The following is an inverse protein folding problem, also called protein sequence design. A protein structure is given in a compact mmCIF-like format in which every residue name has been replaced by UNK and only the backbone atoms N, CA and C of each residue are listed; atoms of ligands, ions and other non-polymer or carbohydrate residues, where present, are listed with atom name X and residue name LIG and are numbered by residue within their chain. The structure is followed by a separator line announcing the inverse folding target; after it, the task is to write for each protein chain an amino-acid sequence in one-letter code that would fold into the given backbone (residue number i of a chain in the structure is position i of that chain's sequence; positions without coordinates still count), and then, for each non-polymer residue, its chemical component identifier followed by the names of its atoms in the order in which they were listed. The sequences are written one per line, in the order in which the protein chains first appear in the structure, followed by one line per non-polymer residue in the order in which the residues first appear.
data_IF_921019147949
#
_entry.id   IF_921019147949
#
_cell.length_a   1.000
_cell.length_b   1.000
_cell.length_c   1.000
_cell.angle_alpha   90.00
_cell.angle_beta   90.00
_cell.angle_gamma   90.00
#
_symmetry.space_group_name_H-M   'P 1'
#
loop_
_entity.id
_entity.type
_entity.pdbx_description
1 polymer ?
#
# COMPACT_ATOMS: atom_id res chain seq x y z
N UNK A 1 1.64 3.71 1.06
CA UNK A 1 1.79 3.88 -0.10
C UNK A 1 3.28 4.62 -0.75
N UNK A 2 3.55 3.89 -1.33
CA UNK A 2 5.14 4.91 -1.93
C UNK A 2 4.54 6.07 -2.73
N UNK A 3 5.63 7.58 -2.32
CA UNK A 3 5.48 8.39 -3.01
C UNK A 3 5.67 8.51 -4.68
N UNK A 4 4.30 8.79 -5.24
CA UNK A 4 4.33 8.42 -6.30
C UNK A 4 5.55 9.12 -7.70
N UNK A 5 6.06 10.37 -6.71
CA UNK A 5 7.03 11.13 -7.03
C UNK A 5 8.22 10.22 -7.36
N UNK A 6 8.50 9.81 -6.24
CA UNK A 6 9.83 8.57 -6.70
C UNK A 6 10.05 7.82 -7.99
N UNK A 7 8.72 7.12 -8.09
CA UNK A 7 8.29 6.42 -8.88
C UNK A 7 8.32 6.84 -10.47
N UNK A 8 8.11 8.27 -10.64
CA UNK A 8 8.24 9.17 -11.62
C UNK A 8 9.55 9.91 -12.09
N UNK A 9 10.38 9.88 -10.84
CA UNK A 9 11.58 10.44 -11.43
C UNK A 9 12.65 9.54 -11.17
N UNK A 10 12.79 8.02 -10.59
CA UNK A 10 13.96 7.24 -10.54
C UNK A 10 12.74 5.91 -10.48
N UNK A 11 12.16 5.26 -11.33
CA UNK A 11 11.43 4.04 -11.36
C UNK A 11 12.73 2.92 -10.93
N UNK A 12 14.09 3.10 -11.93
CA UNK A 12 15.15 2.20 -11.57
C UNK A 12 15.20 1.56 -10.40
N UNK A 13 15.46 2.85 -10.01
CA UNK A 13 15.83 2.70 -7.79
C UNK A 13 14.72 2.27 -7.81
N UNK A 14 13.70 2.60 -8.10
CA UNK A 14 12.46 1.48 -6.94
C UNK A 14 12.41 0.76 -7.84
N UNK A 15 12.41 -0.05 -8.68
CA UNK A 15 12.56 -1.96 -8.86
C UNK A 15 13.75 -2.66 -8.37
N UNK A 16 14.99 -1.76 -8.47
CA UNK A 16 16.05 -2.74 -7.86
C UNK A 16 16.04 -2.99 -6.28
N UNK A 17 15.11 -1.57 -5.69
CA UNK A 17 15.00 -1.77 -4.36
C UNK A 17 13.69 -2.67 -3.74
N UNK A 18 12.68 -3.23 -5.14
CA UNK A 18 11.76 -3.96 -4.92
C UNK A 18 12.02 -5.45 -4.89
N UNK A 19 13.31 -5.86 -5.76
CA UNK A 19 14.26 -6.60 -6.22
C UNK A 19 15.05 -7.35 -4.62
N UNK A 20 15.26 -6.92 -4.21
CA UNK A 20 15.93 -6.97 -2.64
C UNK A 20 14.78 -7.32 -1.93
N UNK A 21 13.71 -7.35 -2.13
CA UNK A 21 12.76 -7.99 -1.44
C UNK A 21 12.28 -9.94 -1.62
N UNK A 22 12.31 -9.51 -3.10
CA UNK A 22 12.31 -10.84 -4.09
C UNK A 22 12.07 -10.60 -5.47
N UNK A 23 13.28 -11.41 -6.27
CA UNK A 23 13.50 -11.37 -7.63
C UNK A 23 12.94 -12.47 -8.64
N UNK A 24 12.39 -12.50 -9.58
CA UNK A 24 11.61 -11.09 -9.91
C UNK A 24 10.76 -10.61 -9.35
N UNK A 25 10.54 -8.81 -9.07
CA UNK A 25 9.82 -8.89 -8.08
C UNK A 25 8.02 -8.71 -8.86
N UNK A 26 7.62 -9.11 -7.79
CA UNK A 26 6.06 -9.21 -8.38
C UNK A 26 4.99 -8.14 -8.07
N UNK A 27 5.37 -7.06 -7.02
CA UNK A 27 4.75 -5.95 -6.57
C UNK A 27 4.55 -4.90 -7.60
N UNK A 28 4.80 -4.32 -8.32
CA UNK A 28 4.82 -3.25 -9.33
C UNK A 28 4.76 -4.03 -10.85
N UNK A 29 3.68 -3.77 -11.32
CA UNK A 29 3.79 -4.23 -13.23
C UNK A 29 4.69 -2.81 -13.82
N UNK A 30 5.50 -2.92 -13.65
CA UNK A 30 6.39 -2.17 -13.98
C UNK A 30 5.93 -1.61 -16.11
N UNK A 31 5.53 -2.24 -17.15
CA UNK A 31 5.27 -2.10 -18.17
C UNK A 31 3.70 -1.22 -18.41
N UNK A 32 2.67 -1.68 -17.50
CA UNK A 32 1.28 -1.29 -17.24
C UNK A 32 1.83 0.34 -16.59
N UNK A 33 2.59 0.78 -15.40
CA UNK A 33 2.71 1.54 -14.39
C UNK A 33 3.11 2.82 -15.40
N UNK A 34 4.76 2.42 -16.47
CA UNK A 34 5.04 3.36 -17.65
C UNK A 34 4.20 3.52 -18.69
N UNK A 35 2.97 2.27 -19.19
CA UNK A 35 2.17 3.34 -19.85
C UNK A 35 0.88 4.20 -19.33
N UNK A 36 0.66 3.83 -18.38
CA UNK A 36 -0.34 4.85 -18.03
C UNK A 36 0.33 6.27 -17.58
N UNK A 37 1.56 6.27 -16.94
CA UNK A 37 2.08 7.42 -17.30
C UNK A 37 2.43 8.08 -18.05
N UNK A 38 2.88 7.25 -19.19
CA UNK A 38 2.84 7.76 -20.75
C UNK A 38 1.86 8.48 -21.21
N UNK A 39 0.55 8.09 -20.54
CA UNK A 39 -1.00 8.43 -21.20
C UNK A 39 -1.05 9.70 -20.53
N UNK A 40 -0.79 9.49 -19.34
CA UNK A 40 -1.27 10.78 -18.22
C UNK A 40 -0.35 11.86 -18.78
N UNK A 41 0.64 11.77 -18.91
CA UNK A 41 1.37 12.91 -19.91
C UNK A 41 0.69 13.64 -20.96
N UNK A 42 0.58 12.28 -21.51
CA UNK A 42 0.10 13.04 -22.70
C UNK A 42 -0.90 13.66 -22.93
N UNK A 43 -2.58 13.15 -22.06
CA UNK A 43 -3.45 14.15 -22.05
C UNK A 43 -3.10 15.30 -20.80
N UNK A 44 -2.06 15.52 -19.58
CA UNK A 44 -2.15 16.54 -19.43
C UNK A 44 -1.36 17.75 -20.45
N UNK A 45 -0.42 17.44 -21.25
CA UNK A 45 0.04 18.28 -22.49
C UNK A 45 -1.20 18.95 -22.99
N UNK A 46 -2.24 18.01 -23.50
CA UNK A 46 -3.32 17.89 -24.37
C UNK A 46 -4.33 19.17 -24.08
N UNK A 47 -4.43 19.12 -22.84
CA UNK A 47 -4.88 20.07 -21.90
C UNK A 47 -4.86 21.15 -21.74
N UNK A 48 -3.56 20.97 -21.57
CA UNK A 48 -2.99 22.33 -21.42
C UNK A 48 -2.89 23.04 -22.67
N UNK A 49 -2.56 22.47 -23.61
CA UNK A 49 -2.41 23.33 -25.29
C UNK A 49 -4.19 23.60 -25.79
N UNK A 50 -4.78 22.59 -25.72
CA UNK A 50 -6.28 23.28 -25.38
C UNK A 50 -6.70 24.00 -24.64
N UNK A 51 -6.32 24.27 -23.57
CA UNK A 51 -7.20 25.34 -22.79
C UNK A 51 -6.26 26.65 -23.12
N UNK A 52 -5.06 26.89 -23.21
CA UNK A 52 -4.39 28.07 -24.43
C UNK A 52 -5.16 28.19 -25.67
N UNK A 53 -4.89 27.30 -26.20
CA UNK A 53 -6.14 27.72 -27.81
C UNK A 53 -7.50 27.80 -27.47
N UNK A 54 -8.37 27.85 -26.55
CA UNK A 54 -9.50 27.64 -26.11
C UNK A 54 -9.62 29.47 -25.49
N UNK A 55 -8.54 29.99 -24.82
CA UNK A 55 -8.50 31.14 -24.31
C UNK A 55 -8.64 32.01 -26.08
N UNK A 56 -6.86 31.73 -26.53
CA UNK A 56 -6.89 32.56 -27.69
C UNK A 56 -8.03 32.84 -28.46
N UNK A 57 -8.81 31.66 -28.83
CA UNK A 57 -9.92 31.36 -30.25
C UNK A 57 -11.22 32.39 -28.99
N UNK A 58 -11.53 32.78 -27.45
CA UNK A 58 -12.10 33.34 -27.25
C UNK A 58 -11.86 34.89 -26.83
N UNK A 59 -10.34 35.92 -27.06
CA UNK A 59 -9.74 37.14 -27.54
C UNK A 59 -10.46 37.46 -28.66
N UNK A 60 -9.97 36.32 -29.72
CA UNK A 60 -10.67 36.30 -31.10
C UNK A 60 -11.80 36.62 -31.46
N UNK A 61 -12.63 35.66 -30.68
CA UNK A 61 -14.12 36.06 -31.02
C UNK A 61 -15.02 37.31 -30.60
N UNK A 62 -14.26 37.90 -29.32
CA UNK A 62 -14.28 39.16 -28.95
C UNK A 62 -13.90 40.19 -29.84
N UNK A 63 -12.84 40.68 -30.45
CA UNK A 63 -12.64 41.16 -31.61
C UNK A 63 -13.19 41.10 -33.25
N UNK A 64 -13.48 39.66 -33.44
CA UNK A 64 -14.37 39.69 -34.59
C UNK A 64 -16.11 40.37 -34.20
N UNK A 65 -16.38 39.86 -33.14
CA UNK A 65 -18.02 40.70 -32.89
C UNK A 65 -17.93 42.53 -32.85
N UNK A 66 -16.77 42.75 -32.54
CA UNK A 66 -16.70 44.08 -32.36
C UNK A 66 -16.32 44.75 -33.64
N UNK A 67 -15.70 44.51 -34.88
CA UNK A 67 -15.51 44.26 -36.08
C UNK A 67 -16.68 43.66 -37.04
N UNK A 68 -18.06 42.84 -36.57
CA UNK A 68 -18.76 42.85 -37.14
C UNK A 68 -19.07 41.92 -38.18
N UNK A 69 -17.50 40.95 -37.86
CA UNK A 69 -17.09 39.88 -38.81
C UNK A 69 -17.85 38.24 -38.04
N UNK A 70 -18.04 37.73 -39.13
CA UNK A 70 -18.73 36.11 -38.86
C UNK A 70 -17.77 35.16 -37.55
N UNK A 71 -18.02 34.41 -36.90
CA UNK A 71 -17.73 34.72 -35.32
C UNK A 71 -18.38 33.14 -35.67
N UNK A 72 -19.11 32.18 -36.75
CA UNK A 72 -19.60 30.80 -36.33
C UNK A 72 -18.56 29.81 -36.06
N UNK A 73 -17.04 29.95 -37.29
CA UNK A 73 -16.34 29.21 -37.31
C UNK A 73 -15.66 28.65 -36.16
N UNK A 74 -15.41 30.33 -35.45
CA UNK A 74 -14.18 30.39 -34.11
C UNK A 74 -15.62 29.82 -33.12
N UNK A 75 -16.61 30.22 -32.38
CA UNK A 75 -17.49 29.10 -32.25
C UNK A 75 -17.40 28.10 -32.00
N UNK A 76 -17.60 27.08 -33.28
CA UNK A 76 -17.89 25.66 -33.50
C UNK A 76 -16.31 25.31 -33.16
N UNK A 77 -15.52 25.72 -33.24
CA UNK A 77 -14.17 25.29 -32.97
C UNK A 77 -14.03 25.31 -31.51
N UNK A 78 -14.18 26.49 -30.90
CA UNK A 78 -14.33 26.58 -29.17
C UNK A 78 -15.34 25.26 -28.91
N UNK A 79 -16.35 24.86 -29.41
CA UNK A 79 -17.07 23.96 -28.55
C UNK A 79 -17.17 22.70 -28.87
N UNK A 80 -15.69 22.43 -30.20
CA UNK A 80 -15.01 20.88 -30.21
C UNK A 80 -14.01 20.96 -29.34
N UNK A 81 -13.44 22.19 -28.87
CA UNK A 81 -12.04 22.14 -27.81
C UNK A 81 -12.85 21.91 -26.53
N UNK A 82 -13.76 22.63 -26.19
CA UNK A 82 -14.86 21.89 -25.01
C UNK A 82 -15.06 20.59 -24.35
N UNK A 83 -15.19 20.04 -25.63
CA UNK A 83 -15.85 18.52 -25.67
C UNK A 83 -14.36 17.77 -25.35
N UNK A 84 -13.28 18.28 -25.83
CA UNK A 84 -12.08 17.11 -25.82
C UNK A 84 -12.05 17.69 -24.18
N UNK A 85 -11.72 18.71 -23.91
CA UNK A 85 -11.14 18.99 -22.45
C UNK A 85 -12.30 18.29 -21.41
N UNK A 86 -13.51 17.83 -21.66
CA UNK A 86 -14.20 16.99 -20.75
C UNK A 86 -13.98 15.89 -20.95
N UNK A 87 -13.62 15.05 -22.32
CA UNK A 87 -13.26 14.17 -22.24
C UNK A 87 -12.02 13.78 -21.51
N UNK A 88 -10.98 14.64 -22.03
CA UNK A 88 -9.23 14.31 -21.08
C UNK A 88 -9.71 14.76 -19.79
N UNK A 89 -10.49 15.05 -19.49
CA UNK A 89 -10.45 15.24 -17.71
C UNK A 89 -11.32 14.04 -17.29
N UNK A 90 -12.49 13.46 -17.57
CA UNK A 90 -12.48 12.68 -17.47
C UNK A 90 -11.92 11.31 -17.48
N UNK A 91 -10.99 11.11 -18.41
CA UNK A 91 -10.09 10.16 -18.90
C UNK A 91 -8.82 10.34 -17.47
N UNK A 92 -8.42 11.58 -17.16
CA UNK A 92 -7.73 11.71 -16.42
C UNK A 92 -7.65 11.57 -15.22
N UNK A 93 -9.07 11.25 -14.96
CA UNK A 93 -9.62 10.73 -13.07
C UNK A 93 -9.65 9.63 -13.74
N UNK A 94 -10.08 8.76 -14.56
CA UNK A 94 -9.74 7.37 -14.31
C UNK A 94 -9.01 7.03 -14.16
N UNK A 95 -7.18 7.76 -15.14
CA UNK A 95 -6.00 7.27 -15.01
C UNK A 95 -5.60 7.06 -13.50
N UNK A 96 -6.03 8.05 -12.98
CA UNK A 96 -5.62 8.72 -11.46
C UNK A 96 -6.03 7.50 -10.41
N UNK A 97 -7.25 7.07 -10.67
CA UNK A 97 -7.89 5.67 -10.12
C UNK A 97 -7.07 4.28 -10.56
N UNK A 98 -6.89 4.22 -11.83
CA UNK A 98 -6.09 3.13 -12.32
C UNK A 98 -4.26 3.20 -11.64
N UNK A 99 -3.92 4.11 -11.56
CA UNK A 99 -2.69 4.55 -11.13
C UNK A 99 -2.69 4.05 -9.77
N UNK A 100 -3.36 4.85 -8.89
CA UNK A 100 -4.00 4.16 -7.00
C UNK A 100 -4.03 3.52 -6.90
N UNK A 101 -4.63 2.35 -7.89
CA UNK A 101 -4.80 1.18 -7.54
C UNK A 101 -3.57 -0.07 -7.74
N UNK A 102 -3.09 0.17 -8.64
CA UNK A 102 -1.60 -0.37 -8.67
C UNK A 102 -0.83 -0.15 -7.74
N UNK A 103 -0.29 1.50 -7.35
CA UNK A 103 0.76 1.63 -5.91
C UNK A 103 0.27 1.05 -4.76
N UNK A 104 -1.46 0.58 -4.47
CA UNK A 104 -1.58 0.30 -3.12
C UNK A 104 -1.22 -1.19 -3.11
N UNK A 105 -0.99 -1.41 -4.14
CA UNK A 105 -0.15 -3.43 -4.32
C UNK A 105 1.06 -3.37 -3.89
N UNK A 106 2.02 -2.06 -4.28
CA UNK A 106 3.04 -2.12 -3.98
C UNK A 106 3.66 -1.96 -2.44
N UNK A 107 4.49 -2.66 -1.60
CA UNK A 107 4.83 -2.90 -0.68
C UNK A 107 5.87 -1.65 -0.08
N UNK A 108 6.42 -1.50 0.95
CA UNK A 108 7.24 -0.32 1.32
C UNK A 108 8.92 -0.99 0.66
N UNK A 109 9.60 -0.20 0.72
CA UNK A 109 10.84 -0.35 0.10
C UNK A 109 11.68 -0.74 1.37
N UNK A 110 12.44 -1.74 1.62
CA UNK A 110 13.33 -2.18 2.91
C UNK A 110 14.17 -0.59 2.64
N UNK A 111 14.93 -0.63 4.07
CA UNK A 111 15.40 0.26 4.87
C UNK A 111 17.15 -0.03 3.92
N UNK A 112 17.93 1.07 3.83
CA UNK A 112 19.46 0.52 3.45
C UNK A 112 20.35 -0.65 4.38
N UNK A 113 19.95 -0.49 5.48
CA UNK A 113 20.95 -1.14 6.51
C UNK A 113 20.11 -2.95 6.42
N UNK A 114 18.82 -2.60 6.00
CA UNK A 114 18.15 -4.27 5.96
C UNK A 114 19.07 -5.34 5.06
N UNK A 115 19.64 -6.20 5.55
CA UNK A 115 20.07 -7.29 4.68
C UNK A 115 19.86 -7.78 3.45
N UNK A 116 19.66 -8.10 2.69
CA UNK A 116 19.16 -9.08 1.59
C UNK A 116 19.44 -10.56 1.84
N UNK A 117 18.06 -10.59 1.12
CA UNK A 117 17.65 -12.18 1.30
C UNK A 117 16.50 -12.72 0.83
N UNK A 118 16.45 -13.87 0.38
CA UNK A 118 15.29 -14.43 -0.51
C UNK A 118 13.88 -15.14 0.62
N UNK A 119 14.45 -15.50 1.75
CA UNK A 119 14.15 -16.13 2.35
C UNK A 119 14.85 -16.00 3.99
N UNK A 120 13.79 -16.62 5.12
CA UNK A 120 13.84 -16.47 6.40
C UNK A 120 15.48 -16.96 6.95
N UNK A 121 15.59 -18.24 5.92
CA UNK A 121 16.89 -18.79 6.25
C UNK A 121 18.49 -17.55 5.93
N UNK A 122 18.33 -16.59 5.39
CA UNK A 122 18.95 -15.47 5.14
C UNK A 122 19.23 -14.47 6.32
N UNK A 123 18.57 -14.63 7.13
CA UNK A 123 17.81 -13.85 8.42
C UNK A 123 19.12 -13.54 9.16
N UNK A 124 19.92 -12.04 10.02
CA UNK A 124 21.07 -12.38 11.00
C UNK A 124 20.59 -12.18 11.95
N UNK A 125 21.19 -13.20 12.88
CA UNK A 125 20.90 -12.97 14.38
C UNK A 125 21.69 -11.78 14.95
N UNK A 126 20.80 -11.03 15.49
CA UNK A 126 21.50 -10.05 16.19
C UNK A 126 22.37 -9.61 17.76
N UNK A 127 21.36 -10.59 18.53
CA UNK A 127 21.55 -10.82 20.00
C UNK A 127 21.13 -12.19 20.14
N UNK A 128 21.38 -12.48 21.27
CA UNK A 128 20.91 -13.43 22.17
C UNK A 128 21.01 -12.92 23.33
N UNK A 129 19.64 -13.87 24.23
CA UNK A 129 19.51 -13.37 25.80
C UNK A 129 19.17 -14.61 26.42
N UNK A 130 19.71 -14.62 27.55
CA UNK A 130 19.63 -16.01 28.45
C UNK A 130 19.98 -17.16 27.92
N UNK A 131 20.21 -18.83 28.33
CA UNK A 131 20.55 -19.68 27.79
C UNK A 131 19.39 -20.79 28.19
N UNK A 132 18.75 -21.51 26.59
CA UNK A 132 17.96 -22.45 26.60
C UNK A 132 18.44 -23.46 27.52
N UNK A 133 17.07 -24.12 28.32
CA UNK A 133 16.63 -24.80 29.33
C UNK A 133 16.93 -26.21 29.00
N UNK A 134 17.83 -26.83 29.59
CA UNK A 134 18.20 -28.35 29.53
C UNK A 134 17.09 -28.96 30.09
N UNK A 135 17.39 -30.28 29.84
CA UNK A 135 16.18 -30.85 30.70
C UNK A 135 16.50 -32.41 30.86
N UNK A 136 16.12 -33.04 31.84
CA UNK A 136 16.65 -34.53 31.90
C UNK A 136 15.56 -35.39 31.99
N UNK A 137 14.30 -34.86 31.12
CA UNK A 137 12.90 -35.51 30.20
C UNK A 137 13.06 -35.16 29.04
N UNK A 138 12.48 -36.14 28.32
CA UNK A 138 11.75 -36.24 26.93
C UNK A 138 10.40 -34.49 26.87
N UNK A 139 10.80 -33.59 26.70
CA UNK A 139 9.93 -32.41 26.57
C UNK A 139 8.90 -32.73 25.96
N UNK A 140 7.49 -32.24 26.45
CA UNK A 140 6.63 -32.18 25.57
C UNK A 140 5.96 -31.06 25.23
N UNK A 141 5.30 -30.82 24.17
CA UNK A 141 4.99 -29.52 23.40
C UNK A 141 3.71 -28.70 23.92
N UNK A 142 3.47 -27.81 24.12
CA UNK A 142 2.36 -27.12 24.36
C UNK A 142 1.23 -27.59 24.23
N UNK A 143 0.75 -28.26 23.59
CA UNK A 143 -0.47 -29.00 23.20
C UNK A 143 -1.04 -29.88 24.27
N UNK A 144 0.38 -31.11 24.32
CA UNK A 144 0.20 -31.90 25.37
C UNK A 144 0.00 -31.48 26.88
N UNK A 145 0.89 -30.62 26.58
CA UNK A 145 1.05 -30.24 28.48
C UNK A 145 -0.12 -28.99 28.55
N UNK A 146 -1.02 -28.67 27.50
CA UNK A 146 -1.76 -27.76 28.03
C UNK A 146 -3.53 -28.29 28.03
N UNK A 147 -3.40 -29.49 27.02
CA UNK A 147 -4.85 -30.39 27.11
C UNK A 147 -5.08 -30.97 28.43
N UNK A 148 -3.63 -31.19 29.69
CA UNK A 148 -4.14 -31.52 30.87
C UNK A 148 -4.40 -30.03 31.87
N UNK A 149 -4.15 -28.75 31.17
CA UNK A 149 -4.30 -27.63 32.04
C UNK A 149 -5.65 -26.73 31.62
N UNK A 150 -6.27 -27.48 30.70
CA UNK A 150 -7.63 -26.81 30.45
C UNK A 150 -7.32 -25.97 28.84
N UNK A 151 -6.28 -26.32 27.91
CA UNK A 151 -6.16 -26.15 26.34
C UNK A 151 -6.57 -27.65 25.93
N UNK A 152 -8.30 -26.45 25.27
CA UNK A 152 -9.18 -27.44 24.19
C UNK A 152 -9.24 -27.05 22.80
N UNK A 153 -8.38 -27.97 21.98
CA UNK A 153 -8.81 -27.70 20.27
C UNK A 153 -9.93 -28.26 19.91
N UNK A 154 -10.63 -29.08 20.41
CA UNK A 154 -11.36 -30.23 19.88
C UNK A 154 -12.73 -29.24 20.21
N UNK A 155 -12.92 -28.63 21.13
CA UNK A 155 -14.20 -27.93 21.77
C UNK A 155 -13.83 -26.50 20.87
N UNK A 156 -13.13 -26.63 20.55
CA UNK A 156 -12.67 -25.03 19.23
C UNK A 156 -13.22 -25.37 18.25
N UNK A 157 -12.49 -26.73 17.13
CA UNK A 157 -13.30 -27.12 16.49
C UNK A 157 -14.58 -27.51 16.33
N UNK A 158 -15.34 -27.54 17.32
CA UNK A 158 -16.60 -27.81 17.01
C UNK A 158 -17.38 -26.58 17.30
N UNK A 159 -16.82 -25.59 18.04
CA UNK A 159 -17.71 -24.51 17.85
C UNK A 159 -17.55 -23.05 16.44
N UNK A 160 -16.13 -23.01 16.22
CA UNK A 160 -15.30 -22.43 15.28
C UNK A 160 -14.93 -23.15 14.11
N UNK A 161 -14.10 -24.60 14.04
CA UNK A 161 -13.64 -24.53 13.09
C UNK A 161 -11.79 -25.21 13.56
N UNK A 162 -11.28 -25.11 12.23
CA UNK A 162 -9.61 -25.27 12.55
C UNK A 162 -9.05 -23.63 12.96
N UNK A 163 -8.07 -23.98 13.71
CA UNK A 163 -6.80 -23.05 14.04
C UNK A 163 -7.91 -21.91 15.17
N UNK A 164 -8.49 -22.46 15.95
CA UNK A 164 -9.23 -21.91 17.30
C UNK A 164 -8.72 -22.82 18.45
N UNK A 165 -8.47 -22.03 19.81
CA UNK A 165 -8.28 -22.85 20.71
C UNK A 165 -9.66 -22.43 21.86
N UNK A 166 -9.86 -22.90 22.53
CA UNK A 166 -10.59 -22.78 23.98
C UNK A 166 -9.43 -22.97 25.38
N UNK A 167 -9.85 -22.16 25.85
CA UNK A 167 -8.39 -21.61 27.28
C UNK A 167 -9.75 -22.00 28.71
N UNK A 168 -9.58 -22.81 29.21
CA UNK A 168 -10.15 -23.03 30.03
C UNK A 168 -9.30 -22.94 32.09
N UNK A 169 -10.30 -22.19 33.26
CA UNK A 169 -9.36 -22.60 34.41
C UNK A 169 -7.88 -22.02 34.45
N UNK A 170 -6.95 -22.85 34.60
CA UNK A 170 -5.83 -21.84 35.46
C UNK A 170 -5.20 -21.52 34.39
N UNK A 171 -4.93 -22.01 32.92
CA UNK A 171 -4.83 -22.22 31.18
C UNK A 171 -5.10 -20.61 30.75
N UNK A 172 -6.43 -20.39 31.14
CA UNK A 172 -7.10 -19.31 30.83
C UNK A 172 -6.55 -17.73 31.50
N UNK A 173 -6.95 -18.84 33.42
CA UNK A 173 -5.94 -17.21 34.15
C UNK A 173 -4.56 -16.65 33.86
N UNK A 174 -3.67 -17.80 33.54
CA UNK A 174 -2.39 -17.70 32.86
C UNK A 174 -2.44 -16.79 31.54
N UNK A 175 -3.09 -16.64 30.44
CA UNK A 175 -3.89 -16.06 29.15
C UNK A 175 -3.40 -14.84 29.39
N UNK A 176 -4.79 -14.54 30.58
CA UNK A 176 -4.94 -13.02 30.98
C UNK A 176 -4.09 -12.68 31.38
N UNK A 177 -3.43 -13.39 32.53
CA UNK A 177 -2.51 -12.38 33.45
C UNK A 177 -1.11 -11.87 32.63
N UNK A 178 -0.87 -12.88 31.62
CA UNK A 178 0.19 -12.03 30.80
C UNK A 178 0.05 -10.87 30.22
N UNK A 179 -1.20 -10.85 29.04
CA UNK A 179 -1.70 -9.62 28.48
C UNK A 179 -2.06 -8.36 29.20
N UNK A 180 -2.39 -8.46 30.77
CA UNK A 180 -2.36 -7.70 31.79
C UNK A 180 -0.80 -6.98 32.42
N UNK A 181 0.26 -8.38 32.33
CA UNK A 181 1.38 -7.97 32.56
C UNK A 181 2.39 -6.93 31.52
N UNK A 182 1.56 -7.54 30.11
CA UNK A 182 2.25 -6.69 28.90
C UNK A 182 1.56 -5.29 29.28
N UNK A 183 0.16 -4.99 29.45
CA UNK A 183 -0.12 -3.48 29.07
C UNK A 183 0.37 -2.70 30.27
N UNK A 184 0.57 -3.46 31.16
CA UNK A 184 1.07 -2.73 32.77
C UNK A 184 2.49 -1.56 32.13
N UNK A 185 3.45 -3.17 32.24
CA UNK A 185 4.76 -2.77 31.42
C UNK A 185 4.92 -1.39 30.59
N UNK A 186 4.34 -1.96 29.45
CA UNK A 186 3.69 -1.09 28.61
C UNK A 186 3.49 0.78 28.67
N UNK A 187 2.36 0.48 29.64
CA UNK A 187 1.66 1.69 30.03
C UNK A 187 2.72 2.42 31.31
N UNK A 188 3.08 1.89 32.27
CA UNK A 188 3.95 2.31 33.40
C UNK A 188 5.24 2.72 33.44
N UNK A 189 5.78 1.81 32.35
CA UNK A 189 7.41 2.06 32.35
C UNK A 189 7.73 2.79 31.06
N UNK A 190 7.02 2.40 29.83
CA UNK A 190 7.48 2.70 28.41
C UNK A 190 6.30 3.90 27.73
N UNK A 191 6.07 4.62 28.57
CA UNK A 191 5.13 5.34 28.59
C UNK A 191 4.15 5.53 27.20
N UNK A 192 3.66 4.13 26.90
CA UNK A 192 2.89 4.30 26.32
C UNK A 192 1.38 4.38 26.72
N UNK A 193 0.52 5.07 25.89
CA UNK A 193 -1.37 5.47 26.23
C UNK A 193 -1.52 4.15 25.85
N UNK A 194 -2.95 3.55 26.71
CA UNK A 194 -3.42 2.49 26.34
C UNK A 194 -4.84 2.82 26.13
N UNK A 195 -5.15 1.93 24.79
CA UNK A 195 -6.64 1.78 24.10
C UNK A 195 -7.42 1.07 24.12
N UNK A 196 -8.69 0.87 24.28
CA UNK A 196 -9.43 -0.13 24.38
C UNK A 196 -10.37 0.18 22.50
#
# INVERSE_FOLDING_TARGET
MLDITLLRKDLPHVIARLETRQSPQPFLDVARFEALEAERKTLQKQTEDLQARRNLLSKQIGQAKAKGEDVAPIMEEVGHIKTTLEADAARLDALQAELQGLLMAVPNLPAADVPVGADETQNVELRRWGTPRTFEFPVRDHVDVGADLGLDFEAAARISGSRFAVLRGPIARLHRALAQFMLDVHTTEHGYNEAY
#
